data_IF_140640989930
#
_entry.id   IF_140640989930
#
_cell.length_a   1.000
_cell.length_b   1.000
_cell.length_c   1.000
_cell.angle_alpha   90.00
_cell.angle_beta   90.00
_cell.angle_gamma   90.00
#
_symmetry.space_group_name_H-M   'P 1'
#
loop_
_entity.id
_entity.type
_entity.pdbx_description
1 polymer ?
#
# COMPACT_ATOMS: atom_id res chain seq x y z
N UNK A 1 -22.44 -38.85 16.97
CA UNK A 1 -22.52 -38.30 18.15
C UNK A 1 -20.95 -37.61 18.42
N UNK A 2 -20.78 -36.34 17.70
CA UNK A 2 -19.70 -36.08 18.28
C UNK A 2 -19.85 -34.41 18.60
N UNK A 3 -20.69 -33.61 19.68
CA UNK A 3 -21.39 -32.70 19.89
C UNK A 3 -19.51 -31.93 20.13
N UNK A 4 -19.04 -30.70 18.88
CA UNK A 4 -18.70 -29.99 19.13
C UNK A 4 -19.07 -28.23 19.59
N UNK A 5 -18.42 -27.59 20.93
CA UNK A 5 -18.98 -26.73 21.11
C UNK A 5 -19.70 -25.59 20.51
N UNK A 6 -20.99 -24.72 20.34
CA UNK A 6 -21.64 -23.58 19.39
C UNK A 6 -20.65 -22.74 20.80
N UNK A 7 -19.64 -22.19 20.06
CA UNK A 7 -18.98 -21.28 21.05
C UNK A 7 -19.61 -20.24 20.11
N UNK A 8 -20.14 -19.25 21.22
CA UNK A 8 -21.23 -18.07 20.60
C UNK A 8 -19.62 -16.87 20.55
N UNK A 9 -18.75 -17.38 19.19
CA UNK A 9 -17.74 -16.08 19.05
C UNK A 9 -18.55 -14.91 18.49
N UNK A 10 -18.47 -13.41 19.38
CA UNK A 10 -19.05 -12.81 19.19
C UNK A 10 -18.24 -11.33 18.34
N UNK A 11 -18.12 -11.04 17.07
CA UNK A 11 -17.49 -10.37 16.67
C UNK A 11 -17.63 -9.35 16.91
N UNK A 12 -16.50 -8.45 16.75
CA UNK A 12 -16.42 -6.69 17.48
C UNK A 12 -17.02 -6.07 16.39
N UNK A 13 -17.57 -4.85 16.76
CA UNK A 13 -17.35 -4.03 14.97
C UNK A 13 -15.90 -3.70 13.86
N UNK A 14 -15.00 -3.64 14.44
CA UNK A 14 -13.68 -3.67 14.09
C UNK A 14 -13.19 -4.83 13.49
N UNK A 15 -13.85 -5.46 14.03
CA UNK A 15 -13.23 -7.14 13.19
C UNK A 15 -14.06 -7.55 12.31
N UNK A 16 -15.32 -6.92 12.36
CA UNK A 16 -16.48 -7.31 11.09
C UNK A 16 -15.70 -6.46 9.70
N UNK A 17 -15.51 -5.16 9.84
CA UNK A 17 -14.95 -4.24 9.06
C UNK A 17 -14.03 -4.96 8.40
N UNK A 18 -12.95 -5.22 9.41
CA UNK A 18 -11.69 -6.01 8.67
C UNK A 18 -11.98 -7.33 7.35
N UNK A 19 -13.52 -8.10 8.33
CA UNK A 19 -13.46 -9.36 7.13
C UNK A 19 -14.24 -8.73 6.18
N UNK A 20 -14.75 -7.62 5.78
CA UNK A 20 -15.30 -7.17 5.09
C UNK A 20 -14.67 -6.55 4.13
N UNK A 21 -13.35 -5.74 4.19
CA UNK A 21 -12.94 -5.23 3.31
C UNK A 21 -11.42 -6.44 2.86
N UNK A 22 -11.71 -7.94 3.32
CA UNK A 22 -11.16 -8.97 2.71
C UNK A 22 -12.07 -9.74 1.62
N UNK A 23 -12.88 -9.89 2.39
CA UNK A 23 -13.97 -10.46 1.33
C UNK A 23 -13.86 -10.00 -0.25
N UNK A 24 -14.34 -8.75 0.12
CA UNK A 24 -14.38 -7.29 -1.41
C UNK A 24 -12.91 -7.89 -2.07
N UNK A 25 -11.53 -7.95 -1.32
CA UNK A 25 -10.66 -7.80 -2.00
C UNK A 25 -10.51 -9.37 -2.72
N UNK A 26 -10.87 -10.53 -1.84
CA UNK A 26 -10.90 -11.56 -2.82
C UNK A 26 -11.68 -11.98 -3.84
N UNK A 27 -13.11 -11.13 -3.63
CA UNK A 27 -14.00 -10.98 -4.98
C UNK A 27 -13.19 -10.58 -6.01
N UNK A 28 -12.53 -9.25 -6.10
CA UNK A 28 -11.70 -8.36 -7.10
C UNK A 28 -10.60 -9.64 -7.67
N UNK A 29 -10.15 -10.55 -6.88
CA UNK A 29 -8.83 -11.00 -7.20
C UNK A 29 -9.59 -12.39 -7.79
N UNK A 30 -10.38 -12.36 -8.15
CA UNK A 30 -11.25 -14.06 -8.14
C UNK A 30 -10.58 -15.45 -7.51
N UNK A 31 -10.69 -15.10 -5.52
CA UNK A 31 -9.90 -15.76 -4.35
C UNK A 31 -11.33 -16.44 -4.51
N UNK A 32 -12.52 -17.17 -4.78
CA UNK A 32 -13.93 -17.69 -4.27
C UNK A 32 -13.91 -18.61 -3.54
N UNK A 33 -12.87 -19.74 -3.37
CA UNK A 33 -12.41 -20.58 -2.30
C UNK A 33 -12.55 -20.23 -1.40
N UNK A 34 -11.86 -18.83 -0.84
CA UNK A 34 -11.17 -18.43 0.44
C UNK A 34 -12.38 -17.01 0.95
N UNK A 35 -12.89 -16.80 -0.30
CA UNK A 35 -14.06 -16.21 -0.10
C UNK A 35 -14.88 -17.05 0.41
N UNK A 36 -15.71 -18.16 0.25
CA UNK A 36 -16.78 -19.18 0.22
C UNK A 36 -16.51 -19.54 1.79
N UNK A 37 -15.16 -19.81 2.19
CA UNK A 37 -14.61 -19.98 3.34
C UNK A 37 -14.77 -19.16 4.56
N UNK A 38 -14.25 -17.85 4.34
CA UNK A 38 -14.58 -16.41 5.08
C UNK A 38 -15.93 -16.43 6.00
N UNK A 39 -16.70 -16.50 4.62
CA UNK A 39 -18.54 -16.43 4.32
C UNK A 39 -18.91 -17.55 5.53
N UNK A 40 -18.30 -18.78 5.17
CA UNK A 40 -19.14 -20.04 5.83
C UNK A 40 -18.08 -19.70 7.51
N UNK A 41 -17.19 -19.24 8.06
CA UNK A 41 -16.89 -18.59 9.43
C UNK A 41 -17.60 -17.59 9.61
N UNK A 42 -17.56 -16.24 9.15
CA UNK A 42 -18.79 -15.34 9.54
C UNK A 42 -20.00 -15.84 9.34
N UNK A 43 -20.87 -16.31 9.16
CA UNK A 43 -21.99 -16.72 9.38
C UNK A 43 -22.30 -17.85 10.46
N UNK A 44 -21.06 -18.21 10.76
CA UNK A 44 -20.97 -18.45 12.14
C UNK A 44 -21.09 -17.73 13.96
N UNK A 45 -20.25 -16.49 13.48
CA UNK A 45 -20.83 -15.20 14.30
C UNK A 45 -21.65 -14.92 14.79
N UNK A 46 -21.71 -14.00 15.95
CA UNK A 46 -22.64 -13.57 16.81
C UNK A 46 -22.80 -12.38 16.59
N UNK A 47 -23.49 -11.05 17.32
CA UNK A 47 -23.45 -9.86 17.51
C UNK A 47 -23.99 -8.72 16.33
N UNK A 48 -22.74 -7.93 16.17
CA UNK A 48 -23.24 -7.08 14.76
C UNK A 48 -23.00 -7.81 13.08
N UNK A 49 -22.23 -8.73 13.08
CA UNK A 49 -22.46 -9.79 12.33
C UNK A 49 -23.83 -10.54 11.59
N UNK A 50 -24.94 -11.02 12.87
CA UNK A 50 -26.23 -11.09 12.44
C UNK A 50 -26.76 -10.50 11.34
N UNK A 51 -26.47 -9.30 11.56
CA UNK A 51 -27.40 -7.83 10.54
C UNK A 51 -26.85 -7.93 9.12
N UNK A 52 -25.31 -8.82 8.95
CA UNK A 52 -25.15 -9.00 7.20
C UNK A 52 -25.11 -10.27 6.89
N UNK A 53 -25.64 -11.67 8.14
CA UNK A 53 -25.97 -12.68 7.35
C UNK A 53 -27.00 -12.60 6.41
N UNK A 54 -27.82 -12.50 6.66
CA UNK A 54 -28.99 -12.35 5.04
C UNK A 54 -28.25 -12.02 4.02
N UNK A 55 -27.33 -11.25 3.56
CA UNK A 55 -25.96 -10.76 2.73
C UNK A 55 -25.67 -11.55 2.27
N UNK A 56 -24.63 -12.16 3.26
CA UNK A 56 -23.78 -12.96 3.18
C UNK A 56 -23.94 -14.56 2.78
N UNK A 57 -25.33 -14.42 3.44
CA UNK A 57 -25.69 -15.98 2.94
C UNK A 57 -25.83 -16.63 1.45
N UNK A 58 -26.75 -15.23 1.52
CA UNK A 58 -27.21 -15.01 -0.39
C UNK A 58 -25.90 -15.11 -1.27
N UNK A 59 -24.69 -14.36 -0.80
CA UNK A 59 -23.86 -13.91 -1.45
C UNK A 59 -22.43 -15.58 -1.70
N UNK A 60 -22.76 -15.84 -0.61
CA UNK A 60 -22.15 -17.79 -0.58
C UNK A 60 -22.97 -18.38 -1.16
N UNK A 61 -24.67 -18.68 -1.42
CA UNK A 61 -25.26 -18.97 -2.61
C UNK A 61 -25.06 -18.95 -4.05
N UNK A 62 -24.53 -17.55 -3.76
CA UNK A 62 -24.39 -17.60 -5.48
C UNK A 62 -22.93 -17.50 -6.00
N UNK A 63 -21.64 -17.53 -4.91
CA UNK A 63 -20.57 -18.59 -5.20
C UNK A 63 -20.36 -20.25 -5.36
N UNK A 64 -21.54 -20.73 -4.58
CA UNK A 64 -21.51 -22.16 -4.66
C UNK A 64 -21.93 -22.51 -5.91
N UNK A 65 -23.51 -21.51 -6.36
CA UNK A 65 -23.99 -22.09 -7.61
C UNK A 65 -23.38 -21.47 -9.20
N UNK A 66 -22.18 -20.80 -8.90
CA UNK A 66 -21.26 -20.02 -10.23
C UNK A 66 -19.82 -21.05 -10.35
N UNK A 67 -19.61 -21.10 -8.70
CA UNK A 67 -18.05 -21.52 -8.73
C UNK A 67 -18.12 -22.66 -7.89
N UNK A 68 -18.70 -24.26 -8.22
CA UNK A 68 -18.55 -25.21 -7.10
C UNK A 68 -17.41 -25.99 -7.16
N UNK A 69 -16.36 -25.98 -7.51
CA UNK A 69 -15.18 -26.52 -7.94
C UNK A 69 -13.97 -25.70 -7.02
N UNK A 70 -14.42 -24.56 -6.44
CA UNK A 70 -13.70 -23.28 -5.73
C UNK A 70 -13.89 -24.12 -4.44
N UNK A 71 -12.74 -24.43 -3.79
CA UNK A 71 -12.42 -25.60 -2.53
C UNK A 71 -11.70 -24.70 -2.17
N UNK A 72 -11.38 -24.08 -0.59
CA UNK A 72 -10.42 -23.03 0.11
C UNK A 72 -10.63 -23.74 1.28
N UNK A 73 -9.26 -24.44 2.29
CA UNK A 73 -9.24 -24.44 3.48
C UNK A 73 -8.53 -23.24 4.17
N UNK A 74 -9.09 -22.75 5.18
CA UNK A 74 -8.76 -21.87 6.48
C UNK A 74 -7.62 -22.64 7.11
N UNK A 75 -6.40 -22.03 7.13
CA UNK A 75 -5.38 -21.72 7.94
C UNK A 75 -5.00 -20.59 9.18
N UNK A 76 -6.06 -20.32 9.99
CA UNK A 76 -5.84 -19.65 10.93
C UNK A 76 -4.60 -19.34 11.67
N UNK A 77 -3.77 -20.03 11.57
CA UNK A 77 -2.15 -19.92 12.01
C UNK A 77 -0.95 -19.08 11.03
N UNK A 78 -1.74 -19.44 10.04
CA UNK A 78 -1.26 -19.00 8.22
C UNK A 78 -1.21 -17.26 8.67
N UNK A 79 -2.73 -17.12 8.18
CA UNK A 79 -3.15 -15.68 7.89
C UNK A 79 -3.65 -15.00 9.31
N UNK A 80 -2.36 -14.92 10.24
CA UNK A 80 -2.14 -13.93 11.48
C UNK A 80 -1.09 -13.93 11.44
N UNK A 81 0.12 -14.68 10.80
CA UNK A 81 1.94 -14.71 10.46
C UNK A 81 2.67 -14.42 9.60
N UNK A 82 1.30 -14.00 8.12
CA UNK A 82 2.18 -14.48 7.13
C UNK A 82 1.51 -13.48 5.77
N UNK A 83 2.39 -12.23 5.73
CA UNK A 83 2.29 -11.51 4.99
C UNK A 83 3.69 -11.50 4.36
N UNK A 84 4.41 -12.34 4.60
CA UNK A 84 6.14 -12.59 3.38
C UNK A 84 5.77 -13.95 2.86
N UNK A 85 4.97 -14.41 3.15
CA UNK A 85 5.48 -16.13 2.34
C UNK A 85 4.32 -17.04 1.63
N UNK A 86 3.05 -16.12 1.45
CA UNK A 86 1.98 -16.96 0.40
C UNK A 86 2.06 -15.81 -0.72
N UNK A 87 3.07 -14.73 -1.38
CA UNK A 87 3.19 -13.72 -2.35
C UNK A 87 4.19 -14.45 -2.78
N UNK A 88 5.17 -15.28 -2.73
CA UNK A 88 6.47 -16.09 -3.73
C UNK A 88 5.72 -17.01 -4.62
N UNK A 89 4.82 -17.82 -4.42
CA UNK A 89 4.20 -18.51 -5.23
C UNK A 89 3.34 -17.85 -6.52
N UNK A 90 2.52 -17.11 -5.88
CA UNK A 90 1.63 -16.08 -7.44
C UNK A 90 2.50 -14.92 -7.88
N UNK A 91 3.80 -14.46 -7.33
CA UNK A 91 4.73 -13.36 -8.63
C UNK A 91 5.38 -14.61 -8.97
N UNK A 92 5.79 -15.20 -8.69
CA UNK A 92 6.29 -16.28 -9.90
C UNK A 92 5.59 -17.31 -11.06
N UNK A 93 4.51 -17.34 -10.68
CA UNK A 93 3.51 -17.61 -11.71
C UNK A 93 2.91 -16.56 -12.85
N UNK A 94 2.92 -15.38 -12.03
CA UNK A 94 2.76 -13.92 -12.82
C UNK A 94 3.84 -13.50 -13.72
N UNK A 95 5.07 -14.12 -13.25
CA UNK A 95 6.56 -13.71 -14.00
C UNK A 95 6.43 -14.58 -15.03
N UNK A 96 6.30 -16.34 -14.65
CA UNK A 96 6.11 -16.97 -15.64
C UNK A 96 5.34 -16.67 -16.88
N UNK A 97 4.42 -16.45 -16.81
CA UNK A 97 3.32 -16.01 -18.21
C UNK A 97 3.80 -14.95 -18.73
N UNK A 98 4.23 -13.93 -18.05
CA UNK A 98 4.72 -12.76 -18.79
C UNK A 98 5.63 -12.93 -19.65
N UNK A 99 6.93 -13.98 -18.66
CA UNK A 99 7.65 -14.37 -19.99
C UNK A 99 7.67 -15.66 -21.02
N UNK A 100 6.63 -16.00 -21.05
CA UNK A 100 5.87 -16.47 -21.81
C UNK A 100 5.34 -15.80 -23.16
N UNK A 101 4.36 -14.72 -22.40
CA UNK A 101 4.09 -13.65 -23.42
C UNK A 101 4.80 -12.97 -24.24
N UNK A 102 6.07 -12.49 -23.65
CA UNK A 102 7.42 -12.37 -23.90
C UNK A 102 8.36 -12.97 -25.28
N UNK A 103 8.18 -14.15 -24.95
CA UNK A 103 8.68 -14.87 -25.99
C UNK A 103 8.04 -15.40 -27.04
N UNK A 104 6.48 -15.94 -26.87
CA UNK A 104 5.36 -15.31 -27.87
C UNK A 104 5.47 -14.02 -29.13
N UNK A 105 5.45 -13.39 -28.31
CA UNK A 105 5.36 -12.02 -28.95
C UNK A 105 6.05 -11.26 -28.86
N UNK A 106 7.07 -11.25 -30.57
CA UNK A 106 8.44 -10.00 -30.29
C UNK A 106 7.83 -8.34 -30.22
N UNK A 107 6.34 -8.03 -30.18
CA UNK A 107 6.05 -6.79 -30.39
C UNK A 107 5.53 -6.36 -29.05
N UNK A 108 5.61 -7.08 -27.98
CA UNK A 108 4.93 -7.13 -26.90
C UNK A 108 5.55 -5.88 -25.82
N UNK A 109 6.81 -5.95 -26.16
CA UNK A 109 7.42 -4.78 -25.42
C UNK A 109 7.35 -3.51 -26.02
N UNK A 110 7.49 -3.32 -27.35
CA UNK A 110 7.76 -1.96 -27.67
C UNK A 110 5.93 -1.79 -27.79
N UNK A 111 4.47 -2.58 -27.56
CA UNK A 111 3.57 -2.36 -27.77
C UNK A 111 2.82 -1.87 -26.15
N UNK A 112 3.47 -2.28 -25.18
CA UNK A 112 3.53 -1.56 -23.72
C UNK A 112 4.15 -0.14 -23.73
N UNK A 113 5.08 -0.35 -24.21
CA UNK A 113 5.80 1.16 -24.18
C UNK A 113 5.37 1.80 -25.05
N UNK A 114 5.00 1.88 -25.89
CA UNK A 114 4.22 2.70 -27.03
C UNK A 114 2.67 3.34 -26.05
N UNK A 115 1.87 1.81 -25.25
CA UNK A 115 0.77 1.92 -24.80
C UNK A 115 1.21 2.77 -23.39
N UNK A 116 2.58 2.83 -22.75
CA UNK A 116 2.90 3.77 -21.14
C UNK A 116 2.95 5.36 -22.19
N UNK A 117 3.45 5.59 -23.60
CA UNK A 117 3.68 7.18 -24.05
C UNK A 117 2.83 7.62 -24.19
N UNK A 118 1.53 6.74 -24.67
CA UNK A 118 0.38 7.49 -25.67
C UNK A 118 -0.92 7.60 -24.34
N UNK A 119 -0.86 6.47 -23.51
CA UNK A 119 -1.93 6.64 -22.42
C UNK A 119 -1.97 7.79 -21.37
N UNK A 120 -3.14 8.18 -21.09
CA UNK A 120 -3.33 9.12 -20.16
C UNK A 120 -3.94 8.94 -18.74
N UNK A 121 -4.38 7.74 -18.56
CA UNK A 121 -4.87 7.21 -17.79
C UNK A 121 -3.77 6.41 -16.42
N UNK A 122 -3.97 6.84 -15.47
CA UNK A 122 -3.31 6.54 -14.41
C UNK A 122 -3.07 5.36 -14.01
N UNK A 123 -4.23 4.94 -13.98
CA UNK A 123 -4.60 2.82 -13.72
C UNK A 123 -3.68 2.31 -14.71
N UNK A 124 -3.75 2.35 -16.31
CA UNK A 124 -3.36 1.73 -17.05
C UNK A 124 -1.65 1.96 -17.19
N UNK A 125 -1.32 3.19 -17.00
CA UNK A 125 0.12 3.10 -16.46
C UNK A 125 0.93 3.07 -15.44
N UNK A 126 0.19 2.48 -14.29
CA UNK A 126 0.26 1.95 -13.39
C UNK A 126 0.40 0.51 -13.43
N UNK A 127 -0.66 -0.29 -14.48
CA UNK A 127 -0.40 -1.51 -14.92
C UNK A 127 0.60 -1.86 -15.59
N UNK A 128 0.71 -1.22 -16.52
CA UNK A 128 1.75 -1.45 -17.75
C UNK A 128 3.40 -1.35 -16.66
N UNK A 129 3.35 -0.43 -15.90
CA UNK A 129 4.46 0.01 -14.90
C UNK A 129 5.26 -1.45 -14.14
N UNK A 130 3.73 -2.23 -13.62
CA UNK A 130 4.17 -2.90 -13.02
C UNK A 130 4.26 -4.04 -14.12
N UNK A 131 3.98 -4.43 -15.05
CA UNK A 131 4.53 -5.52 -16.05
C UNK A 131 6.39 -5.16 -16.19
N UNK A 132 6.33 -4.06 -16.77
CA UNK A 132 7.06 -3.41 -17.15
C UNK A 132 8.73 -3.93 -15.75
N UNK A 133 8.12 -3.47 -14.42
CA UNK A 133 9.18 -4.26 -13.42
C UNK A 133 9.57 -5.78 -13.17
N UNK A 134 8.84 -6.46 -13.99
CA UNK A 134 8.86 -8.28 -14.36
C UNK A 134 9.67 -8.42 -15.63
N UNK A 135 9.78 -7.48 -16.28
CA UNK A 135 10.54 -7.60 -17.52
C UNK A 135 11.93 -7.49 -17.73
N UNK A 136 12.54 -8.01 -18.51
CA UNK A 136 13.99 -7.16 -19.13
C UNK A 136 14.36 -7.14 -20.56
N UNK A 137 14.64 -5.99 -20.69
CA UNK A 137 14.79 -5.49 -22.53
C UNK A 137 15.95 -4.06 -22.06
N UNK A 138 16.52 -3.79 -23.44
CA UNK A 138 17.51 -2.90 -23.27
C UNK A 138 16.86 -1.46 -23.21
N UNK A 139 15.80 -1.38 -24.00
CA UNK A 139 15.35 -0.12 -24.56
C UNK A 139 14.30 0.30 -23.37
N UNK A 140 13.71 -0.30 -22.10
CA UNK A 140 12.83 -0.35 -21.32
C UNK A 140 13.64 0.65 -20.14
N UNK A 141 14.53 0.91 -19.89
CA UNK A 141 15.89 1.86 -19.05
C UNK A 141 15.36 3.41 -19.68
N UNK A 142 15.87 3.16 -21.31
CA UNK A 142 15.81 4.48 -22.03
C UNK A 142 14.57 5.06 -21.96
N UNK A 143 13.41 4.32 -22.42
CA UNK A 143 12.18 4.54 -22.91
C UNK A 143 11.58 5.30 -21.43
N UNK A 144 11.76 4.33 -20.20
CA UNK A 144 11.28 5.17 -19.46
C UNK A 144 12.06 6.34 -18.59
N UNK A 145 12.95 6.77 -18.74
CA UNK A 145 13.57 7.72 -18.49
C UNK A 145 13.25 9.10 -19.47
N UNK A 146 12.68 8.67 -20.78
CA UNK A 146 12.42 9.80 -21.84
C UNK A 146 11.23 10.48 -21.65
N UNK A 147 10.20 8.90 -21.13
CA UNK A 147 8.81 9.12 -20.21
C UNK A 147 8.91 10.09 -19.14
N UNK A 148 9.34 10.04 -18.48
CA UNK A 148 9.32 10.57 -16.99
C UNK A 148 9.74 12.21 -17.24
N UNK A 149 10.85 12.49 -18.02
CA UNK A 149 11.10 13.49 -18.80
C UNK A 149 10.51 14.57 -19.40
N UNK A 150 8.96 13.71 -20.09
CA UNK A 150 8.73 14.46 -20.80
C UNK A 150 7.95 15.53 -20.43
N UNK A 151 6.25 15.13 -19.20
CA UNK A 151 5.62 15.63 -19.04
C UNK A 151 5.56 15.78 -16.77
N UNK A 152 4.80 16.04 -16.49
CA UNK A 152 4.21 15.80 -14.89
C UNK A 152 3.73 14.53 -15.06
N UNK A 153 3.55 13.55 -13.80
CA UNK A 153 2.62 12.57 -13.46
C UNK A 153 2.68 12.68 -11.98
N UNK A 154 1.22 11.70 -12.07
CA UNK A 154 1.13 11.40 -10.44
C UNK A 154 2.17 10.63 -10.17
N UNK A 155 2.28 11.15 -8.50
CA UNK A 155 3.87 10.62 -7.67
C UNK A 155 3.92 8.81 -7.89
N UNK A 156 2.84 8.26 -7.80
CA UNK A 156 2.85 6.85 -7.79
C UNK A 156 3.26 6.03 -8.64
N UNK A 157 2.80 6.97 -9.82
CA UNK A 157 3.32 6.26 -10.94
C UNK A 157 4.43 6.37 -11.48
N UNK A 158 4.88 7.76 -11.10
CA UNK A 158 6.67 8.34 -11.41
C UNK A 158 7.53 6.91 -10.70
N UNK A 159 7.05 7.18 -9.47
CA UNK A 159 7.81 6.15 -8.18
C UNK A 159 7.73 4.44 -9.09
N UNK A 160 6.79 3.97 -9.36
CA UNK A 160 6.95 2.83 -9.88
C UNK A 160 7.64 2.66 -11.37
N UNK A 161 7.76 3.97 -12.07
CA UNK A 161 8.65 3.71 -12.91
C UNK A 161 10.30 4.15 -12.56
N UNK A 162 10.68 4.86 -11.52
CA UNK A 162 11.74 5.00 -11.24
C UNK A 162 12.26 3.41 -10.38
N UNK A 163 11.01 2.71 -9.94
CA UNK A 163 11.60 0.99 -9.26
C UNK A 163 11.82 0.43 -10.46
N UNK A 164 10.99 0.37 -11.32
CA UNK A 164 11.02 -0.59 -13.01
C UNK A 164 12.53 -0.45 -13.68
N UNK A 165 13.18 1.24 -13.56
CA UNK A 165 14.52 1.50 -14.22
C UNK A 165 15.47 1.03 -13.29
N UNK A 166 15.21 0.74 -11.62
CA UNK A 166 15.93 0.39 -11.06
C UNK A 166 16.31 -1.43 -11.19
N UNK A 167 15.20 -2.05 -11.36
CA UNK A 167 15.14 -3.62 -11.68
C UNK A 167 15.40 -3.64 -12.82
N UNK A 168 15.59 -3.08 -14.20
CA UNK A 168 16.59 -3.02 -15.15
C UNK A 168 17.82 -3.47 -15.03
N UNK A 169 18.41 -2.77 -14.00
CA UNK A 169 19.67 -2.53 -13.36
C UNK A 169 20.01 -1.15 -13.62
N UNK A 170 19.30 -0.21 -14.46
CA UNK A 170 19.32 1.17 -14.10
C UNK A 170 20.27 2.12 -13.28
N UNK A 171 21.20 2.99 -13.63
CA UNK A 171 21.73 3.75 -12.71
C UNK A 171 22.37 4.77 -13.35
N UNK A 172 22.68 6.21 -12.68
CA UNK A 172 23.07 7.26 -13.11
C UNK A 172 21.29 8.12 -12.72
N UNK A 173 21.82 9.61 -13.25
CA UNK A 173 20.35 10.38 -12.98
C UNK A 173 19.57 10.25 -13.84
N UNK A 174 18.13 10.11 -13.12
CA UNK A 174 16.84 10.09 -13.77
C UNK A 174 16.04 11.87 -13.28
N UNK A 175 15.52 12.00 -14.46
CA UNK A 175 15.02 13.12 -14.33
C UNK A 175 13.34 13.51 -14.68
N UNK A 176 12.70 14.15 -14.05
CA UNK A 176 11.00 13.70 -13.85
C UNK A 176 10.62 15.32 -13.14
N UNK A 177 9.32 15.37 -13.20
CA UNK A 177 8.57 16.38 -13.16
C UNK A 177 7.88 16.22 -11.68
N UNK A 178 7.82 17.37 -11.07
CA UNK A 178 6.27 17.52 -9.71
C UNK A 178 6.59 18.63 -8.99
N UNK A 179 5.53 18.97 -9.11
CA UNK A 179 4.73 20.78 -8.90
C UNK A 179 5.63 22.09 -10.00
N UNK A 180 5.69 21.56 -10.85
CA UNK A 180 6.05 22.45 -12.04
C UNK A 180 7.46 22.59 -11.99
N UNK A 181 8.47 21.52 -11.04
CA UNK A 181 10.17 21.60 -10.92
C UNK A 181 10.47 20.17 -11.25
N UNK A 182 11.67 20.49 -12.39
CA UNK A 182 12.12 19.32 -12.73
C UNK A 182 13.04 18.83 -11.53
N UNK A 183 12.45 17.41 -11.17
CA UNK A 183 13.62 16.95 -9.80
C UNK A 183 14.40 15.78 -10.74
N UNK A 184 15.69 15.53 -10.02
CA UNK A 184 16.81 14.18 -10.30
C UNK A 184 16.19 13.31 -8.77
N UNK A 185 17.11 12.09 -8.99
CA UNK A 185 16.91 11.14 -8.39
C UNK A 185 18.43 10.00 -8.93
N UNK A 186 18.78 9.75 -8.11
CA UNK A 186 19.78 8.47 -8.80
C UNK A 186 19.09 7.17 -8.73
N UNK A 187 19.00 6.65 -9.97
CA UNK A 187 18.20 4.92 -10.12
C UNK A 187 18.56 3.76 -9.23
N UNK A 188 19.68 4.16 -9.05
CA UNK A 188 20.14 3.07 -8.24
C UNK A 188 20.05 3.20 -6.97
N UNK A 189 19.16 3.81 -6.11
CA UNK A 189 19.16 4.56 -5.14
C UNK A 189 17.45 4.35 -4.81
N UNK A 190 16.63 4.13 -5.88
CA UNK A 190 15.40 4.38 -5.59
C UNK A 190 14.65 2.79 -5.02
N UNK A 191 14.13 2.92 -3.85
CA UNK A 191 14.11 1.91 -2.89
C UNK A 191 13.22 0.97 -3.83
N UNK A 192 13.06 -0.74 -3.65
CA UNK A 192 12.25 -1.52 -4.61
C UNK A 192 11.14 -1.90 -3.70
N UNK A 193 11.28 -2.34 -2.22
CA UNK A 193 10.70 -2.41 -1.26
C UNK A 193 10.65 -1.57 0.30
N UNK A 194 9.81 -1.31 0.69
CA UNK A 194 9.78 -0.35 2.33
C UNK A 194 11.01 -1.17 2.78
N UNK A 195 11.44 -1.90 2.92
CA UNK A 195 12.58 -2.11 3.90
C UNK A 195 14.08 -1.60 3.34
N UNK A 196 14.04 -1.01 2.24
CA UNK A 196 15.57 -0.52 1.70
C UNK A 196 15.63 0.86 1.44
N UNK A 197 14.15 1.83 2.51
CA UNK A 197 14.67 3.05 3.06
C UNK A 197 15.14 3.59 3.85
N UNK A 198 15.12 4.77 3.92
CA UNK A 198 16.42 5.47 5.12
C UNK A 198 15.62 5.11 6.52
N UNK A 199 16.74 4.96 7.26
CA UNK A 199 16.47 4.51 8.99
C UNK A 199 15.67 5.36 9.74
N UNK A 200 16.02 6.95 9.31
CA UNK A 200 14.97 7.81 9.89
C UNK A 200 13.23 7.39 9.68
N UNK A 201 12.91 6.81 8.46
CA UNK A 201 11.42 6.93 7.78
C UNK A 201 10.96 5.05 8.93
N UNK A 202 11.99 4.13 8.95
CA UNK A 202 11.34 3.19 9.75
C UNK A 202 11.47 3.52 11.00
N UNK A 203 12.52 4.40 11.87
CA UNK A 203 12.55 4.82 13.03
C UNK A 203 10.74 5.38 13.58
N UNK A 204 10.53 6.59 12.44
CA UNK A 204 9.13 7.36 12.79
C UNK A 204 8.31 6.45 12.74
N UNK A 205 7.70 5.81 11.90
CA UNK A 205 6.78 4.57 11.76
C UNK A 205 6.56 3.30 13.35
N UNK A 206 7.83 2.90 13.56
CA UNK A 206 8.16 1.93 14.54
C UNK A 206 7.82 2.94 16.07
N UNK A 207 7.94 4.20 16.30
CA UNK A 207 7.50 5.54 17.52
C UNK A 207 6.29 5.29 17.07
N UNK A 208 5.56 5.30 16.08
CA UNK A 208 4.21 5.27 15.80
C UNK A 208 3.41 3.83 16.50
N UNK A 209 4.16 3.00 16.02
CA UNK A 209 3.63 1.38 16.14
C UNK A 209 3.83 1.18 17.65
N UNK A 210 4.92 1.50 18.61
CA UNK A 210 4.84 1.64 20.06
C UNK A 210 4.37 2.54 20.71
N UNK A 211 3.61 3.78 20.60
CA UNK A 211 3.07 4.39 20.76
C UNK A 211 1.28 4.08 21.18
N UNK A 212 1.38 3.24 19.79
CA UNK A 212 -0.08 2.68 19.19
C UNK A 212 -0.71 1.25 20.08
N UNK A 213 0.12 0.32 20.12
CA UNK A 213 0.42 -1.09 20.52
C UNK A 213 -0.82 -0.93 21.58
N UNK A 214 -0.25 -0.59 23.14
CA UNK A 214 -1.14 -0.63 23.78
C UNK A 214 -2.39 0.18 24.00
N UNK A 215 -2.98 1.69 23.52
CA UNK A 215 -3.75 2.16 23.31
C UNK A 215 -4.73 1.60 22.45
N UNK A 216 -4.45 1.75 21.29
CA UNK A 216 -4.93 1.46 19.79
C UNK A 216 -4.50 0.81 18.40
N UNK A 217 -4.41 -0.36 18.29
CA UNK A 217 -3.97 -1.45 17.79
C UNK A 217 -4.38 -1.04 16.30
N UNK A 218 -5.58 -1.10 16.16
CA UNK A 218 -6.20 -0.13 14.48
C UNK A 218 -4.89 0.93 13.94
N UNK A 219 -4.71 1.82 14.62
CA UNK A 219 -3.87 3.09 14.74
C UNK A 219 -2.49 2.57 13.97
N UNK A 220 -1.77 1.47 14.68
CA UNK A 220 -0.37 0.90 14.07
C UNK A 220 -0.48 0.50 12.23
N UNK A 221 -1.96 0.01 12.61
CA UNK A 221 -1.90 -0.80 11.20
C UNK A 221 -2.20 0.03 9.92
N UNK A 222 -2.89 1.59 10.37
CA UNK A 222 -3.24 2.26 9.05
C UNK A 222 -1.95 2.80 9.11
N UNK A 223 -0.79 3.58 10.24
CA UNK A 223 0.06 4.48 10.23
C UNK A 223 1.11 3.42 9.34
N UNK A 224 1.40 1.98 9.21
CA UNK A 224 1.95 1.61 8.39
C UNK A 224 2.32 1.51 6.38
N UNK A 225 0.34 1.23 6.42
CA UNK A 225 0.41 1.77 5.24
C UNK A 225 0.39 2.91 4.62
N UNK A 226 -0.38 3.79 5.42
CA UNK A 226 -0.13 5.54 5.32
C UNK A 226 1.23 6.17 5.23
N UNK A 227 2.31 5.45 5.73
CA UNK A 227 3.53 6.05 5.98
C UNK A 227 4.20 5.46 4.57
N UNK A 228 3.73 4.50 4.00
CA UNK A 228 4.58 3.85 3.23
C UNK A 228 4.37 4.70 1.95
N UNK A 229 2.67 5.18 1.99
CA UNK A 229 2.39 6.03 0.42
C UNK A 229 3.13 7.23 0.67
N UNK A 230 3.07 7.71 1.83
CA UNK A 230 3.52 9.09 2.31
C UNK A 230 5.28 8.84 1.73
N UNK A 231 5.53 7.68 1.67
CA UNK A 231 7.15 7.63 1.28
C UNK A 231 7.44 7.48 0.21
N UNK A 232 6.61 6.55 -0.60
CA UNK A 232 6.58 7.27 -2.11
C UNK A 232 6.26 8.28 -2.66
N UNK A 233 5.54 9.07 -2.48
CA UNK A 233 5.13 10.40 -2.81
C UNK A 233 6.15 11.35 -2.56
N UNK A 234 6.78 11.40 -1.16
CA UNK A 234 7.59 12.11 -0.84
C UNK A 234 9.04 11.77 -1.97
N UNK A 235 9.34 10.68 -2.51
CA UNK A 235 10.53 10.31 -3.26
C UNK A 235 10.92 11.52 -3.92
N UNK A 236 12.53 11.91 -3.58
CA UNK A 236 13.26 12.67 -4.57
C UNK A 236 12.61 13.97 -4.39
N UNK A 237 11.87 14.45 -3.27
CA UNK A 237 11.12 15.93 -3.30
C UNK A 237 12.48 15.94 -1.82
N UNK A 238 12.37 17.42 -1.77
CA UNK A 238 13.13 18.38 0.03
C UNK A 238 12.11 17.45 0.96
N UNK A 239 11.31 16.81 0.95
CA UNK A 239 10.35 16.43 2.12
C UNK A 239 10.85 15.17 2.35
N UNK A 240 11.39 14.39 1.05
CA UNK A 240 11.93 13.03 1.33
C UNK A 240 13.19 13.03 2.32
N UNK A 241 13.95 14.04 1.78
CA UNK A 241 15.14 14.40 2.81
C UNK A 241 14.89 14.26 4.42
N UNK A 242 13.99 15.62 4.85
CA UNK A 242 13.59 16.21 6.10
C UNK A 242 13.07 14.43 6.70
N UNK A 243 12.46 13.46 6.19
CA UNK A 243 11.57 12.32 6.58
C UNK A 243 12.74 10.90 6.83
N UNK A 244 14.28 11.38 5.74
CA UNK A 244 14.87 10.32 5.94
C UNK A 244 15.99 10.91 6.97
N UNK A 245 16.25 11.96 7.31
CA UNK A 245 17.14 12.50 8.51
C UNK A 245 16.94 11.37 9.67
N UNK A 246 18.20 10.51 9.96
CA UNK A 246 18.74 9.83 10.79
C UNK A 246 18.90 10.51 12.22
N UNK A 247 18.08 11.29 12.55
CA UNK A 247 17.91 12.00 14.41
C UNK A 247 16.94 12.16 14.68
N UNK A 248 16.61 11.72 16.02
CA UNK A 248 15.77 11.61 16.81
C UNK A 248 14.36 12.63 17.03
N UNK A 249 15.09 13.86 17.09
CA UNK A 249 14.18 14.65 17.06
C UNK A 249 13.01 14.86 15.55
N UNK A 250 14.27 14.67 14.39
CA UNK A 250 13.39 14.43 13.22
C UNK A 250 12.16 13.24 13.53
N UNK A 251 13.10 12.36 13.96
CA UNK A 251 11.71 10.85 13.82
C UNK A 251 10.75 11.03 15.10
N UNK A 252 11.25 11.54 15.85
CA UNK A 252 9.46 12.43 16.96
C UNK A 252 9.22 13.45 16.14
N UNK A 253 9.20 14.08 15.83
CA UNK A 253 8.50 15.08 15.02
C UNK A 253 7.57 14.48 13.37
N UNK A 254 8.24 13.88 12.68
CA UNK A 254 7.66 12.84 11.96
C UNK A 254 6.43 11.85 12.35
N UNK A 255 6.98 11.04 13.33
CA UNK A 255 6.05 9.84 14.31
C UNK A 255 5.03 10.75 14.84
N UNK A 256 5.09 12.06 15.44
CA UNK A 256 3.98 12.67 16.21
C UNK A 256 3.17 13.33 14.97
N UNK A 257 3.42 13.76 13.91
CA UNK A 257 2.62 14.18 12.81
C UNK A 257 1.56 13.16 12.29
N UNK A 258 2.48 11.96 12.02
CA UNK A 258 1.44 11.14 11.35
C UNK A 258 0.68 10.38 12.12
N UNK A 259 0.88 10.34 13.84
CA UNK A 259 -0.23 9.99 14.66
C UNK A 259 -1.34 10.85 15.03
N UNK A 260 -1.01 12.06 14.73
CA UNK A 260 -2.28 13.18 14.69
C UNK A 260 -3.00 13.30 13.54
N UNK A 261 -2.14 12.96 12.37
CA UNK A 261 -2.67 12.61 11.34
C UNK A 261 -3.77 11.43 11.20
N UNK A 262 -3.69 10.16 11.52
CA UNK A 262 -4.12 9.19 11.93
C UNK A 262 -5.71 9.19 13.13
N UNK A 263 -5.54 10.48 14.03
CA UNK A 263 -6.29 10.43 15.07
C UNK A 263 -7.58 11.42 14.54
N UNK A 264 -7.31 12.11 13.76
CA UNK A 264 -7.95 12.90 12.79
C UNK A 264 -8.60 11.97 11.81
N UNK A 265 -8.26 11.35 10.90
CA UNK A 265 -9.07 10.28 10.26
C UNK A 265 -9.66 9.29 10.92
N UNK A 266 -9.61 8.60 12.06
CA UNK A 266 -10.23 7.61 12.88
C UNK A 266 -11.16 7.92 13.73
N UNK A 267 -10.65 9.18 14.51
CA UNK A 267 -11.28 9.63 15.55
C UNK A 267 -12.13 10.99 15.33
N UNK A 268 -12.04 12.05 14.75
CA UNK A 268 -12.13 13.39 14.43
C UNK A 268 -11.99 13.88 15.32
N UNK A 269 -10.50 13.58 16.13
CA UNK A 269 -9.83 14.34 16.87
C UNK A 269 -8.98 15.34 16.45
N UNK A 270 -9.23 16.66 16.53
CA UNK A 270 -8.39 17.89 16.14
C UNK A 270 -7.34 18.19 17.12
N UNK A 271 -7.15 17.79 18.44
CA UNK A 271 -6.56 18.36 19.22
C UNK A 271 -5.33 17.43 19.24
N UNK A 272 -4.06 18.02 19.30
CA UNK A 272 -2.78 17.34 18.97
C UNK A 272 -1.73 17.90 20.37
N UNK A 273 -2.02 18.80 21.45
CA UNK A 273 -1.79 18.64 23.06
C UNK A 273 -0.59 17.47 23.44
N UNK A 274 -1.87 16.54 23.20
CA UNK A 274 -1.19 14.92 24.04
C UNK A 274 -0.19 14.36 23.09
N UNK A 275 -0.27 14.74 22.08
CA UNK A 275 -0.01 13.67 21.20
C UNK A 275 1.83 14.35 21.06
N UNK A 276 1.64 15.93 21.25
CA UNK A 276 3.19 16.81 21.17
C UNK A 276 3.96 16.18 22.50
N UNK A 277 2.94 16.62 23.36
CA UNK A 277 3.39 16.17 24.74
C UNK A 277 4.53 14.63 24.88
N UNK A 278 3.39 13.67 24.38
CA UNK A 278 3.81 12.13 24.31
C UNK A 278 5.12 12.11 23.40
N UNK A 279 5.56 12.46 22.80
CA UNK A 279 6.53 12.50 21.68
C UNK A 279 7.82 13.44 21.62
N UNK A 280 7.48 14.57 23.21
CA UNK A 280 8.54 15.37 23.06
C UNK A 280 8.88 16.62 22.65
N UNK A 281 7.95 16.90 22.20
CA UNK A 281 7.52 18.11 21.03
C UNK A 281 7.68 19.75 21.64
N UNK A 282 9.05 19.72 21.64
CA UNK A 282 9.49 21.30 22.45
C UNK A 282 9.04 21.90 21.46
N UNK A 283 9.26 23.47 22.22
CA UNK A 283 8.97 24.52 21.43
C UNK A 283 9.90 24.96 20.48
N UNK A 284 11.45 24.06 20.54
CA UNK A 284 11.96 24.39 18.91
C UNK A 284 11.83 23.26 17.99
N UNK A 285 11.15 22.03 18.43
CA UNK A 285 10.70 21.19 17.45
C UNK A 285 9.48 21.78 17.00
N UNK A 286 8.54 22.44 17.47
CA UNK A 286 6.76 23.00 16.94
C UNK A 286 6.86 23.58 15.87
N UNK A 287 7.66 24.40 14.87
CA UNK A 287 7.56 24.77 13.97
C UNK A 287 7.58 23.32 12.78
N UNK A 288 8.79 22.74 13.08
CA UNK A 288 9.30 21.49 11.75
C UNK A 288 8.12 20.76 11.94
N UNK A 289 7.43 20.40 13.50
CA UNK A 289 6.04 19.71 13.21
C UNK A 289 4.88 20.00 12.51
N UNK A 290 5.12 21.27 12.68
CA UNK A 290 3.50 21.92 11.69
C UNK A 290 3.75 21.88 10.61
N UNK A 291 4.95 22.17 10.00
CA UNK A 291 4.96 21.35 8.39
C UNK A 291 4.63 20.53 8.28
N UNK A 292 5.48 19.36 8.89
CA UNK A 292 5.67 17.80 8.81
C UNK A 292 4.11 17.40 9.06
N UNK A 293 3.11 18.00 10.00
CA UNK A 293 1.80 17.56 9.72
C UNK A 293 1.13 18.45 8.95
N UNK A 294 0.98 19.90 8.15
CA UNK A 294 0.43 20.55 7.03
C UNK A 294 1.17 19.39 5.53
N UNK A 295 2.29 19.12 5.71
CA UNK A 295 2.16 18.43 4.19
C UNK A 295 1.44 16.99 4.32
N UNK A 296 1.53 16.18 5.83
CA UNK A 296 0.83 15.15 5.62
C UNK A 296 -0.59 15.34 5.45
N UNK A 297 -1.07 16.83 5.76
CA UNK A 297 -2.97 16.67 5.39
C UNK A 297 -2.82 17.19 4.15
N UNK A 298 -1.64 17.84 3.81
CA UNK A 298 -2.23 17.94 2.00
C UNK A 298 -1.93 16.60 1.29
N UNK A 299 -1.26 15.79 1.77
CA UNK A 299 -1.39 14.51 1.04
C UNK A 299 -2.66 13.71 1.50
N UNK A 300 -3.59 13.63 2.31
CA UNK A 300 -4.10 12.95 2.78
C UNK A 300 -5.70 13.60 2.18
N UNK A 301 -5.68 14.77 1.98
CA UNK A 301 -6.18 15.55 1.09
C UNK A 301 -7.19 15.63 0.31
N UNK A 302 -6.50 14.60 -0.95
CA UNK A 302 -6.72 14.49 -2.09
C UNK A 302 -7.24 13.46 -2.59
N UNK A 303 -8.41 13.07 -2.38
CA UNK A 303 -9.07 12.65 -4.17
C UNK A 303 -8.90 13.99 -5.08
N UNK A 304 -7.83 13.07 -6.12
CA UNK A 304 -7.54 14.46 -7.10
C UNK A 304 -8.38 13.25 -8.29
N UNK A 305 -9.71 13.39 -8.29
CA UNK A 305 -10.57 13.53 -9.60
C UNK A 305 -10.65 15.11 -9.82
N UNK A 306 -10.07 14.75 -10.87
CA UNK A 306 -9.33 15.95 -12.00
C UNK A 306 -10.92 15.46 -13.00
N UNK A 307 -12.08 15.99 -13.20
CA UNK A 307 -13.15 16.22 -14.39
C UNK A 307 -12.00 16.83 -15.78
#
# INVERSE_FOLDING_TARGET
MTDQPKDNLVLFPKTLDYYQIQLTKMLETERYGEAKALLGFLLQCRGEAERHHTEWQALLGWLDAAFPTAEGDLDYEAWMQGDEQEDEGEEEIFKRRLAERTQSDVNYIPELLASLHNGDDPGQQMLILAQLQHLFHPDIDSSLRQWLAREEYIAPVQFRALQAIRKQGGSGPVAFWRDGESLTVEAADTPLSFAEFPQGMHQALERVKQSAEVSDPTLSYFAEETWKDCAELAYGTPMFKSMAEDDDGSSDVWAAALHQLLMERLHAKMNDEGIREQYGITDELRFRYEQALRWLRSYAMEPQITD
#
